data_IF_357896876920
#
_entry.id   IF_357896876920
#
_cell.length_a   1.000
_cell.length_b   1.000
_cell.length_c   1.000
_cell.angle_alpha   90.00
_cell.angle_beta   90.00
_cell.angle_gamma   90.00
#
_symmetry.space_group_name_H-M   'P 1'
#
loop_
_entity.id
_entity.type
_entity.pdbx_description
1 polymer ?
#
# COMPACT_ATOMS: atom_id res chain seq x y z
N UNK A 1 -6.18 1.99 -0.52
CA UNK A 1 -7.33 1.65 0.31
C UNK A 1 -8.65 1.96 -0.36
N UNK A 2 -9.52 0.77 -0.65
CA UNK A 2 -10.58 1.72 -0.73
C UNK A 2 -11.89 0.57 -0.37
N UNK A 3 -12.32 0.89 0.80
CA UNK A 3 -13.24 -0.14 1.51
C UNK A 3 -14.39 0.30 0.32
N UNK A 4 -15.02 -0.46 -0.30
CA UNK A 4 -16.03 0.30 -1.23
C UNK A 4 -17.09 -1.06 -0.92
N UNK A 5 -18.32 -0.48 -0.70
CA UNK A 5 -19.59 -1.40 -0.40
C UNK A 5 -20.66 -1.69 -2.13
N UNK A 6 -21.15 -2.32 -2.44
CA UNK A 6 -21.46 -2.71 -3.63
C UNK A 6 -22.79 -1.59 -4.29
N UNK A 7 -23.07 -0.55 -3.38
CA UNK A 7 -23.82 0.36 -3.96
C UNK A 7 -23.29 1.93 -3.35
N UNK A 8 -22.24 2.08 -3.19
CA UNK A 8 -21.08 3.09 -2.99
C UNK A 8 -20.91 4.00 -3.77
N UNK A 9 -21.95 4.74 -4.43
CA UNK A 9 -21.81 5.58 -5.61
C UNK A 9 -20.81 6.88 -4.89
N UNK A 10 -20.33 7.37 -3.83
CA UNK A 10 -19.95 8.29 -3.60
C UNK A 10 -17.90 7.47 -4.01
N UNK A 11 -17.67 6.56 -3.48
CA UNK A 11 -16.64 5.40 -3.63
C UNK A 11 -16.14 5.57 -5.87
N UNK A 12 -17.77 5.48 -5.98
CA UNK A 12 -17.61 5.48 -7.36
C UNK A 12 -16.91 6.94 -7.95
N UNK A 13 -17.69 7.86 -7.91
CA UNK A 13 -17.79 9.24 -8.52
C UNK A 13 -16.04 9.90 -7.70
N UNK A 14 -15.47 9.24 -6.62
CA UNK A 14 -14.32 10.11 -5.91
C UNK A 14 -13.23 9.12 -6.66
N UNK A 15 -13.21 7.60 -6.84
CA UNK A 15 -12.54 6.85 -7.85
C UNK A 15 -12.43 7.95 -9.53
N UNK A 16 -13.10 8.08 -9.96
CA UNK A 16 -13.57 8.17 -11.14
C UNK A 16 -12.79 9.81 -11.44
N UNK A 17 -13.16 10.63 -10.06
CA UNK A 17 -12.42 11.77 -9.97
C UNK A 17 -10.80 11.73 -10.06
N UNK A 18 -10.32 10.62 -9.64
CA UNK A 18 -8.55 10.12 -9.76
C UNK A 18 -8.04 9.65 -10.93
N UNK A 19 -9.18 9.03 -11.37
CA UNK A 19 -8.71 8.72 -13.41
C UNK A 19 -8.67 9.69 -14.61
N UNK A 20 -10.02 10.97 -14.25
CA UNK A 20 -9.96 11.51 -14.82
C UNK A 20 -9.09 12.57 -14.96
N UNK A 21 -8.32 12.98 -13.32
CA UNK A 21 -7.64 14.18 -13.19
C UNK A 21 -6.16 14.20 -13.47
N UNK A 22 -5.79 12.60 -12.88
CA UNK A 22 -4.05 12.30 -12.88
C UNK A 22 -4.33 10.76 -13.76
N UNK A 23 -5.24 10.14 -14.08
CA UNK A 23 -5.06 9.22 -14.60
C UNK A 23 -4.30 8.85 -16.41
N UNK A 24 -4.35 9.71 -17.10
CA UNK A 24 -4.13 10.16 -18.13
C UNK A 24 -2.36 10.94 -17.84
N UNK A 25 -1.85 10.64 -17.20
CA UNK A 25 -0.55 10.61 -16.63
C UNK A 25 -0.05 10.26 -15.77
N UNK A 26 -0.61 8.99 -15.33
CA UNK A 26 -0.56 7.97 -14.54
C UNK A 26 -0.28 6.68 -15.13
N UNK A 27 1.15 6.31 -14.96
CA UNK A 27 1.66 4.59 -15.71
C UNK A 27 1.25 3.46 -14.99
N UNK A 28 0.49 3.57 -13.77
CA UNK A 28 0.22 2.61 -12.62
C UNK A 28 -0.46 2.91 -11.38
N UNK A 29 -1.07 2.03 -10.99
CA UNK A 29 -2.39 1.93 -10.24
C UNK A 29 -1.90 1.38 -8.76
N UNK A 30 -1.66 1.20 -7.62
CA UNK A 30 -1.34 0.46 -6.60
C UNK A 30 -2.79 0.46 -5.83
N UNK A 31 -3.39 -0.74 -5.58
CA UNK A 31 -4.42 -0.75 -4.84
C UNK A 31 -3.90 -1.02 -3.45
N UNK A 32 -3.78 -0.65 -2.11
CA UNK A 32 -2.88 -1.00 -1.16
C UNK A 32 -4.03 -1.41 -0.29
N UNK A 33 -5.17 -2.44 -0.38
CA UNK A 33 -5.53 -3.53 0.57
C UNK A 33 -6.54 -2.66 0.60
N UNK A 34 -7.73 -3.55 1.38
CA UNK A 34 -8.84 -3.29 2.28
C UNK A 34 -9.88 -2.94 1.05
N UNK A 35 -9.94 -3.84 -0.29
CA UNK A 35 -11.03 -3.29 -1.54
C UNK A 35 -12.59 -3.35 -1.34
N UNK A 36 -12.38 -4.64 -0.30
CA UNK A 36 -13.64 -5.28 0.34
C UNK A 36 -14.16 -4.41 1.90
N UNK A 37 -15.35 -4.04 2.05
CA UNK A 37 -15.94 -3.72 2.75
C UNK A 37 -16.39 -5.69 3.79
N UNK A 38 -16.27 -5.74 5.13
CA UNK A 38 -16.81 -6.97 6.11
C UNK A 38 -17.78 -6.95 5.52
N UNK A 39 -18.88 -6.46 4.82
CA UNK A 39 -20.35 -7.29 4.60
C UNK A 39 -20.39 -7.14 3.38
N UNK A 40 -19.78 -7.35 2.30
CA UNK A 40 -20.35 -7.04 0.62
C UNK A 40 -20.83 -8.34 0.60
N UNK A 41 -22.48 -8.26 0.47
CA UNK A 41 -23.01 -9.66 0.42
C UNK A 41 -23.00 -10.29 -0.98
N UNK A 42 -21.85 -9.67 -2.09
CA UNK A 42 -21.71 -10.37 -3.47
C UNK A 42 -20.20 -10.23 -3.25
N UNK A 43 -19.06 -10.34 -2.64
CA UNK A 43 -17.53 -10.21 -2.73
C UNK A 43 -17.01 -10.07 -3.81
N UNK A 44 -17.24 -10.88 -4.92
CA UNK A 44 -16.89 -10.53 -6.13
C UNK A 44 -17.13 -9.20 -6.75
N UNK A 45 -18.42 -9.21 -6.86
CA UNK A 45 -18.91 -8.09 -7.66
C UNK A 45 -18.58 -6.37 -6.89
N UNK A 46 -18.56 -6.22 -5.20
CA UNK A 46 -17.74 -5.03 -4.70
C UNK A 46 -16.25 -5.52 -4.89
N UNK A 47 -15.20 -6.40 -5.25
CA UNK A 47 -14.02 -6.44 -6.22
C UNK A 47 -14.09 -6.01 -7.62
N UNK A 48 -14.75 -6.64 -8.33
CA UNK A 48 -15.06 -6.23 -9.74
C UNK A 48 -15.46 -4.58 -9.83
N UNK A 49 -16.10 -4.06 -8.71
CA UNK A 49 -16.20 -2.17 -8.61
C UNK A 49 -15.21 -2.11 -8.32
N UNK A 50 -14.15 -2.39 -7.11
CA UNK A 50 -13.04 -1.59 -6.79
C UNK A 50 -11.86 -1.31 -8.14
N UNK A 51 -11.83 -2.33 -8.91
CA UNK A 51 -10.66 -2.41 -9.59
C UNK A 51 -11.91 -1.56 -11.42
N UNK A 52 -12.88 -1.04 -10.99
CA UNK A 52 -13.42 -1.06 -12.19
C UNK A 52 -12.70 -0.04 -13.31
N UNK A 53 -12.45 1.23 -12.69
CA UNK A 53 -11.77 2.58 -13.39
C UNK A 53 -10.80 2.26 -13.53
N UNK A 54 -9.86 1.29 -13.22
CA UNK A 54 -9.01 0.97 -13.53
C UNK A 54 -8.45 0.43 -14.96
N UNK A 55 -9.61 -0.59 -15.01
CA UNK A 55 -9.93 -1.51 -16.12
C UNK A 55 -10.36 -0.76 -17.12
N UNK A 56 -11.77 0.13 -16.67
CA UNK A 56 -12.47 1.34 -17.90
C UNK A 56 -11.27 2.06 -18.57
N UNK A 57 -10.75 2.52 -17.77
CA UNK A 57 -9.30 3.78 -18.12
C UNK A 57 -8.38 3.05 -18.68
N UNK A 58 -8.13 1.92 -18.76
CA UNK A 58 -6.97 0.64 -19.58
C UNK A 58 -5.87 1.15 -18.61
N UNK A 59 -5.83 1.40 -17.28
CA UNK A 59 -4.61 1.46 -16.48
C UNK A 59 -4.43 0.60 -15.72
N UNK A 60 -2.61 0.28 -16.20
CA UNK A 60 -2.20 -1.22 -15.30
C UNK A 60 -2.56 -0.49 -13.86
N UNK A 61 -2.60 -1.90 -13.28
CA UNK A 61 -2.72 -1.82 -11.43
C UNK A 61 -2.10 -3.44 -11.60
N UNK A 62 -1.90 -2.80 -9.60
CA UNK A 62 -2.12 -4.13 -8.96
C UNK A 62 -2.85 -3.91 -8.14
N UNK A 63 -2.89 -4.98 -6.75
CA UNK A 63 -3.57 -5.03 -5.72
C UNK A 63 -2.48 -6.30 -4.37
N UNK A 64 -2.79 -5.60 -3.72
CA UNK A 64 -2.25 -6.09 -2.08
C UNK A 64 -2.98 -5.97 -0.87
N UNK A 65 -3.53 -7.17 -0.54
CA UNK A 65 -4.83 -7.14 0.26
C UNK A 65 -4.21 -6.88 1.63
N UNK A 66 -5.59 -6.27 2.15
CA UNK A 66 -5.27 -5.81 3.78
C UNK A 66 -6.02 -6.91 4.37
N UNK A 67 -6.64 -6.45 5.67
CA UNK A 67 -7.21 -7.34 6.60
C UNK A 67 -8.65 -7.62 5.79
N UNK A 68 -9.71 -6.71 5.51
CA UNK A 68 -10.74 -6.85 4.81
C UNK A 68 -11.01 -7.83 4.21
N UNK A 69 -9.70 -8.31 3.03
CA UNK A 69 -9.45 -8.78 2.29
C UNK A 69 -9.59 -10.09 2.07
N UNK A 70 -9.31 -10.16 3.40
CA UNK A 70 -9.82 -11.87 4.04
C UNK A 70 -10.50 -12.43 4.25
N UNK A 71 -11.93 -11.21 4.73
CA UNK A 71 -13.51 -10.88 5.83
C UNK A 71 -14.33 -12.36 4.66
N UNK A 72 -14.34 -13.33 4.76
CA UNK A 72 -14.93 -14.10 3.86
C UNK A 72 -15.15 -15.73 4.19
N UNK A 73 -16.00 -16.34 3.95
CA UNK A 73 -16.33 -18.01 3.93
C UNK A 73 -15.36 -18.56 2.70
N UNK A 74 -14.91 -19.49 2.98
CA UNK A 74 -13.47 -20.46 2.07
C UNK A 74 -12.59 -19.75 1.93
N UNK A 75 -11.78 -19.30 2.57
CA UNK A 75 -10.31 -18.48 2.35
C UNK A 75 -11.10 -18.09 0.53
N UNK A 76 -11.03 -16.64 0.29
CA UNK A 76 -11.77 -16.12 -0.40
C UNK A 76 -10.40 -15.35 -0.84
N UNK A 77 -9.23 -15.26 -0.40
CA UNK A 77 -8.22 -14.27 -0.70
C UNK A 77 -7.87 -15.16 -2.13
N UNK A 78 -7.31 -16.73 -2.17
CA UNK A 78 -7.56 -17.20 -4.23
C UNK A 78 -8.41 -16.91 -4.50
N UNK A 79 -9.34 -16.93 -4.13
CA UNK A 79 -10.78 -16.74 -5.12
C UNK A 79 -10.49 -15.26 -5.95
N UNK A 80 -9.72 -14.22 -5.14
CA UNK A 80 -9.90 -12.88 -5.34
C UNK A 80 -8.88 -12.63 -6.32
N UNK A 81 -7.24 -13.38 -5.80
CA UNK A 81 -6.44 -12.73 -6.67
C UNK A 81 -6.25 -13.63 -7.88
N UNK A 82 -7.07 -14.93 -8.10
CA UNK A 82 -7.51 -15.36 -9.13
C UNK A 82 -8.39 -14.57 -9.77
N UNK A 83 -9.40 -13.79 -9.57
CA UNK A 83 -10.21 -13.35 -10.30
C UNK A 83 -9.42 -11.99 -10.95
N UNK A 84 -8.98 -11.27 -10.17
CA UNK A 84 -7.78 -10.47 -10.08
C UNK A 84 -7.24 -10.38 -11.65
N UNK A 85 -6.27 -11.53 -11.83
CA UNK A 85 -5.09 -11.69 -12.62
C UNK A 85 -5.86 -12.19 -13.98
N UNK A 86 -6.87 -11.93 -14.08
CA UNK A 86 -7.75 -12.17 -15.23
C UNK A 86 -8.16 -11.29 -16.03
N UNK A 87 -7.96 -9.95 -15.12
CA UNK A 87 -8.14 -8.21 -16.22
C UNK A 87 -7.07 -8.48 -16.58
N UNK A 88 -7.68 -7.84 -17.71
CA UNK A 88 -6.25 -7.25 -18.98
C UNK A 88 -4.99 -6.63 -18.51
N UNK A 89 -5.65 -5.53 -17.52
CA UNK A 89 -4.30 -4.22 -17.19
C UNK A 89 -4.12 -4.72 -15.71
N UNK A 90 -5.01 -5.96 -15.17
CA UNK A 90 -4.10 -6.58 -13.75
C UNK A 90 -2.83 -6.74 -13.62
N UNK A 91 -2.02 -6.46 -13.09
CA UNK A 91 -0.25 -6.98 -12.76
C UNK A 91 -0.28 -7.77 -11.65
N UNK A 92 -1.36 -8.04 -11.12
CA UNK A 92 -0.97 -8.56 -9.69
C UNK A 92 -0.92 -9.97 -9.90
N UNK A 93 -0.42 -10.86 -8.95
CA UNK A 93 0.64 -12.30 -9.59
C UNK A 93 -0.26 -12.77 -7.99
N UNK A 94 -0.32 -13.75 -7.78
CA UNK A 94 -0.05 -15.04 -7.06
C UNK A 94 0.85 -15.14 -6.26
N UNK A 95 1.50 -15.25 -5.38
CA UNK A 95 2.51 -15.73 -4.43
C UNK A 95 3.04 -16.82 -4.56
N UNK A 96 3.95 -17.30 -3.93
CA UNK A 96 4.51 -18.19 -3.70
C UNK A 96 3.57 -19.43 -2.90
N UNK A 97 3.15 -20.41 -3.09
CA UNK A 97 2.02 -21.60 -2.15
C UNK A 97 2.87 -21.37 -0.69
N UNK A 98 3.71 -21.28 -0.57
CA UNK A 98 4.72 -22.15 0.64
C UNK A 98 5.19 -20.92 1.82
N UNK A 99 4.59 -19.82 1.52
CA UNK A 99 5.06 -18.86 2.43
C UNK A 99 3.17 -17.95 2.46
N UNK A 100 3.42 -17.21 3.84
CA UNK A 100 2.32 -16.68 4.43
C UNK A 100 1.63 -15.95 3.37
N UNK A 101 0.23 -15.38 2.92
CA UNK A 101 -0.18 -14.73 2.50
C UNK A 101 -0.30 -15.08 0.91
N UNK A 102 -1.42 -14.58 0.14
CA UNK A 102 -1.46 -14.99 -1.73
C UNK A 102 -1.35 -14.23 -2.18
N UNK A 103 -0.95 -12.32 -1.59
CA UNK A 103 -0.67 -11.65 -2.70
C UNK A 103 0.71 -10.73 -2.30
N UNK A 104 1.61 -11.95 -2.23
CA UNK A 104 3.18 -11.71 -2.27
C UNK A 104 3.83 -12.01 -3.71
N UNK A 105 4.12 -10.63 -4.20
CA UNK A 105 5.00 -10.78 -5.87
C UNK A 105 5.58 -9.31 -5.96
N UNK A 106 6.30 -9.50 -6.84
CA UNK A 106 6.99 -8.45 -7.44
C UNK A 106 7.06 -7.83 -8.35
N UNK A 107 7.31 -6.48 -9.20
CA UNK A 107 7.01 -6.12 -10.63
C UNK A 107 8.20 -5.35 -10.76
N UNK A 108 8.85 -5.71 -11.97
CA UNK A 108 9.88 -5.55 -12.77
C UNK A 108 9.38 -3.52 -13.43
N UNK A 109 9.90 -2.59 -13.15
CA UNK A 109 9.59 -1.49 -14.04
C UNK A 109 10.81 -1.01 -15.09
N UNK A 110 10.59 -0.90 -16.21
CA UNK A 110 11.49 -1.23 -17.04
C UNK A 110 11.72 0.81 -17.30
N UNK A 111 13.51 0.39 -18.28
CA UNK A 111 13.50 1.43 -18.90
C UNK A 111 12.39 2.21 -19.62
N UNK A 112 12.54 3.41 -19.75
CA UNK A 112 11.81 4.56 -20.86
C UNK A 112 12.46 3.93 -22.23
N UNK A 113 13.77 3.83 -22.37
CA UNK A 113 14.00 3.45 -23.68
C UNK A 113 14.67 2.14 -23.99
N UNK A 114 14.69 1.76 -22.70
CA UNK A 114 15.32 -0.16 -22.65
C UNK A 114 14.40 -1.15 -21.75
N UNK A 115 15.08 -2.14 -21.96
CA UNK A 115 14.19 -3.41 -21.41
C UNK A 115 14.86 -3.72 -20.53
N UNK A 116 15.93 -3.00 -19.75
CA UNK A 116 16.49 -2.90 -18.54
C UNK A 116 15.54 -2.66 -17.15
N UNK A 117 15.54 -3.27 -16.28
CA UNK A 117 14.95 -3.22 -14.93
C UNK A 117 14.79 -1.98 -13.94
N UNK A 118 14.56 -0.92 -14.06
CA UNK A 118 15.13 0.42 -13.78
C UNK A 118 14.58 0.06 -11.85
N UNK A 119 13.82 0.07 -11.74
CA UNK A 119 12.41 -0.12 -10.53
C UNK A 119 12.03 -1.43 -10.05
N UNK A 120 12.14 -1.75 -8.91
CA UNK A 120 11.36 -3.00 -8.62
C UNK A 120 10.18 -2.09 -7.91
N UNK A 121 8.83 -3.05 -8.19
CA UNK A 121 7.97 -2.72 -6.97
C UNK A 121 7.61 -4.12 -6.29
N UNK A 122 7.63 -4.02 -4.92
CA UNK A 122 7.41 -5.41 -3.98
C UNK A 122 5.91 -4.80 -3.35
N UNK A 123 5.43 -6.46 -2.77
CA UNK A 123 3.58 -6.13 -3.00
C UNK A 123 4.15 -7.50 -1.51
N UNK A 124 4.00 -6.97 -0.27
CA UNK A 124 4.01 -7.56 1.11
C UNK A 124 2.24 -7.88 1.57
N UNK A 125 2.16 -9.44 1.33
CA UNK A 125 0.40 -9.38 2.03
C UNK A 125 1.24 -9.84 3.35
N UNK A 126 -0.04 -8.83 4.23
CA UNK A 126 0.49 -8.77 5.59
C UNK A 126 -0.59 -9.53 6.62
N UNK A 127 -1.82 -10.27 5.74
CA UNK A 127 -3.24 -10.72 6.41
C UNK A 127 -3.54 -10.16 7.38
N UNK A 128 -4.70 -10.70 8.24
CA UNK A 128 -5.79 -9.91 8.75
C UNK A 128 -5.73 -9.53 9.75
N UNK A 129 -4.96 -11.05 11.01
CA UNK A 129 -4.90 -10.92 12.31
C UNK A 129 -4.19 -11.74 12.87
N UNK A 130 -3.31 -11.66 13.84
CA UNK A 130 -2.63 -12.39 14.68
C UNK A 130 -0.87 -12.14 13.75
N UNK A 131 -0.32 -12.20 14.82
CA UNK A 131 1.66 -12.25 14.42
C UNK A 131 2.10 -13.04 14.95
N UNK A 132 2.51 -14.15 14.47
CA UNK A 132 3.51 -15.00 15.26
C UNK A 132 2.87 -15.67 16.54
N UNK A 133 1.47 -15.88 16.44
CA UNK A 133 0.72 -15.99 17.90
C UNK A 133 0.64 -15.14 18.66
N UNK A 134 0.99 -13.69 18.50
CA UNK A 134 0.85 -12.59 19.21
C UNK A 134 -0.85 -11.53 18.50
N UNK A 135 -1.86 -11.28 19.88
CA UNK A 135 -2.24 -11.36 19.47
C UNK A 135 -2.52 -9.32 19.25
N UNK A 136 -3.49 -9.10 18.07
CA UNK A 136 -3.49 -7.97 17.02
C UNK A 136 -3.55 -7.54 15.94
N UNK A 137 -2.76 -6.87 14.93
CA UNK A 137 -2.89 -6.86 13.78
C UNK A 137 -1.62 -7.65 13.17
N UNK A 138 -2.01 -8.43 12.16
CA UNK A 138 -0.79 -9.30 11.73
C UNK A 138 0.11 -8.81 11.24
N UNK A 139 0.97 -9.01 10.54
CA UNK A 139 2.47 -8.46 9.74
C UNK A 139 3.11 -9.74 8.71
N UNK A 140 3.86 -9.04 8.32
CA UNK A 140 5.23 -9.54 7.15
C UNK A 140 5.68 -10.97 7.98
N UNK A 141 5.31 -12.40 7.54
CA UNK A 141 5.97 -13.10 8.08
C UNK A 141 7.60 -13.74 7.73
N UNK A 142 8.68 -14.22 8.82
CA UNK A 142 9.72 -14.36 8.50
C UNK A 142 9.91 -15.16 7.29
N UNK A 143 9.19 -16.32 6.69
CA UNK A 143 8.97 -16.72 5.48
C UNK A 143 8.87 -15.87 4.42
N UNK A 144 7.93 -14.75 4.30
CA UNK A 144 7.77 -13.56 3.44
C UNK A 144 9.06 -12.56 3.25
N UNK A 145 9.61 -12.64 4.94
CA UNK A 145 11.27 -11.67 4.58
C UNK A 145 12.21 -12.87 3.99
N UNK A 146 12.32 -13.91 4.36
CA UNK A 146 13.27 -14.23 3.72
C UNK A 146 13.05 -14.70 1.73
N UNK A 147 11.61 -14.94 1.79
CA UNK A 147 11.16 -15.03 0.13
C UNK A 147 12.22 -13.60 -0.14
N UNK A 148 11.25 -12.69 0.30
CA UNK A 148 11.74 -11.27 -0.15
C UNK A 148 13.56 -10.87 -0.47
N UNK A 149 14.39 -10.91 0.91
CA UNK A 149 15.88 -11.18 0.38
C UNK A 149 16.33 -12.05 -0.68
N UNK A 150 16.01 -13.05 -0.86
CA UNK A 150 16.05 -14.49 -2.12
C UNK A 150 15.77 -13.56 -3.31
N UNK A 151 14.96 -12.50 -3.68
CA UNK A 151 14.12 -11.77 -4.40
C UNK A 151 15.07 -10.79 -4.97
N UNK A 152 15.39 -9.76 -3.80
CA UNK A 152 16.89 -8.98 -3.63
C UNK A 152 17.63 -9.18 -4.26
N UNK A 153 18.57 -10.53 -3.23
CA UNK A 153 19.53 -11.13 -4.52
C UNK A 153 19.63 -11.24 -5.69
N UNK A 154 18.96 -12.11 -5.75
CA UNK A 154 18.67 -12.88 -7.12
C UNK A 154 18.46 -11.29 -8.02
N UNK A 155 17.54 -10.37 -8.32
CA UNK A 155 17.41 -9.58 -8.77
C UNK A 155 19.11 -8.70 -8.91
N UNK A 156 19.57 -8.29 -8.08
CA UNK A 156 20.87 -7.71 -7.66
C UNK A 156 21.98 -8.79 -8.48
N UNK A 157 21.97 -9.66 -8.55
CA UNK A 157 22.87 -10.93 -9.04
C UNK A 157 22.54 -10.51 -10.52
N UNK A 158 21.23 -10.65 -11.43
CA UNK A 158 20.93 -10.55 -12.44
C UNK A 158 21.04 -9.60 -13.34
N UNK A 159 21.31 -8.47 -12.62
CA UNK A 159 21.14 -7.26 -12.90
C UNK A 159 22.97 -6.09 -12.53
N UNK A 160 23.56 -7.49 -12.00
CA UNK A 160 24.94 -6.93 -11.67
C UNK A 160 24.65 -5.04 -10.80
N UNK A 161 24.18 -4.95 -10.40
CA UNK A 161 23.48 -3.85 -9.56
C UNK A 161 22.47 -3.86 -8.88
N UNK A 162 22.72 -2.97 -7.71
CA UNK A 162 21.10 -3.30 -6.86
C UNK A 162 20.22 -2.38 -7.25
N UNK A 163 19.13 -2.47 -7.68
CA UNK A 163 18.22 -1.51 -8.14
C UNK A 163 17.10 -0.79 -7.28
N UNK A 164 16.62 0.04 -7.43
CA UNK A 164 16.05 0.67 -6.11
C UNK A 164 14.41 0.21 -6.48
N UNK A 165 13.89 0.08 -5.25
CA UNK A 165 13.11 -0.65 -4.66
C UNK A 165 11.38 -0.15 -4.35
N UNK A 166 10.16 0.34 -4.26
CA UNK A 166 9.35 0.52 -3.73
C UNK A 166 8.46 -0.51 -3.10
N UNK A 167 7.97 -0.57 -1.94
CA UNK A 167 7.39 -1.65 -1.13
C UNK A 167 6.28 -1.34 -0.85
N UNK A 168 4.84 -2.21 -1.43
CA UNK A 168 3.64 -1.52 -1.07
C UNK A 168 3.07 -2.67 0.12
N UNK A 169 2.46 -2.44 1.48
CA UNK A 169 1.08 -3.35 2.13
C UNK A 169 0.47 -2.75 2.55
N UNK A 170 -0.80 -3.40 3.41
CA UNK A 170 -1.33 -2.83 4.09
C UNK A 170 -1.30 -2.26 5.14
N UNK A 171 -1.30 -3.38 6.44
CA UNK A 171 -0.78 -2.78 8.03
C UNK A 171 0.35 -1.68 7.89
N UNK A 172 0.59 -1.11 8.45
CA UNK A 172 1.87 0.26 8.67
C UNK A 172 3.13 -1.09 9.91
N UNK A 173 4.39 -0.71 9.67
CA UNK A 173 5.00 -1.20 10.70
C UNK A 173 5.25 -0.16 11.74
N UNK A 174 5.77 -0.84 12.44
CA UNK A 174 5.70 -0.25 14.00
C UNK A 174 6.95 0.89 13.78
N UNK A 175 7.92 0.92 12.71
CA UNK A 175 8.38 1.99 12.46
C UNK A 175 8.15 3.50 11.91
N UNK A 176 6.17 3.24 11.57
CA UNK A 176 5.69 4.39 11.18
C UNK A 176 5.60 5.46 12.79
N UNK A 177 5.53 4.66 13.55
CA UNK A 177 4.92 5.39 14.73
C UNK A 177 6.76 6.23 15.67
N UNK A 178 7.67 5.84 14.85
CA UNK A 178 8.99 6.08 15.18
C UNK A 178 9.59 7.28 14.14
N UNK A 179 8.87 7.20 13.08
CA UNK A 179 8.72 8.74 12.32
C UNK A 179 7.78 9.95 13.14
N UNK A 180 6.48 9.41 13.15
CA UNK A 180 5.56 10.43 14.09
C UNK A 180 6.40 10.90 15.16
N UNK A 181 6.76 10.17 16.00
CA UNK A 181 7.32 10.86 17.15
C UNK A 181 8.47 11.55 17.41
N UNK A 182 9.86 11.15 16.33
CA UNK A 182 10.96 11.58 15.95
C UNK A 182 11.51 11.94 15.27
N UNK A 183 10.72 12.24 14.17
CA UNK A 183 11.16 13.17 12.70
C UNK A 183 10.36 14.03 12.28
N UNK A 184 10.78 14.60 11.46
CA UNK A 184 9.81 15.66 10.84
C UNK A 184 9.04 14.72 9.67
N UNK A 185 7.97 14.93 9.56
CA UNK A 185 6.93 14.17 8.54
C UNK A 185 5.79 15.48 7.65
N UNK A 186 4.96 15.00 6.54
CA UNK A 186 4.35 15.73 6.39
C UNK A 186 3.19 15.02 6.01
N UNK A 187 1.89 15.86 6.44
CA UNK A 187 0.28 15.23 6.04
C UNK A 187 0.25 15.20 8.18
N UNK A 188 -1.58 14.20 8.47
CA UNK A 188 -1.17 14.06 9.51
C UNK A 188 -1.70 12.89 10.07
N UNK A 189 -1.63 12.66 11.11
CA UNK A 189 -1.84 11.60 12.25
C UNK A 189 -2.99 11.70 12.37
N UNK A 190 -4.48 11.52 12.55
CA UNK A 190 -5.92 11.55 13.05
C UNK A 190 -6.14 10.55 14.27
N UNK A 191 -6.16 9.33 13.67
CA UNK A 191 -5.61 8.42 14.65
C UNK A 191 -4.94 7.80 15.46
N UNK A 192 -4.87 6.79 15.49
CA UNK A 192 -3.34 6.03 16.55
C UNK A 192 -3.05 4.90 15.23
N UNK A 193 -1.52 4.54 14.54
CA UNK A 193 -0.71 3.82 14.27
C UNK A 193 -0.94 2.54 14.57
N UNK A 194 -2.71 1.78 14.09
CA UNK A 194 -2.47 0.27 13.85
C UNK A 194 -1.09 -0.30 13.36
N UNK A 195 0.16 -0.71 13.80
CA UNK A 195 0.76 -1.46 12.92
C UNK A 195 1.22 -3.09 13.58
N UNK A 196 1.99 -3.72 13.33
CA UNK A 196 1.60 -4.99 13.27
C UNK A 196 2.32 -5.54 15.08
N UNK A 197 1.32 -6.54 15.19
CA UNK A 197 1.34 -6.70 16.68
C UNK A 197 2.43 -7.13 17.05
N UNK A 198 3.82 -7.77 16.38
CA UNK A 198 5.46 -7.82 16.76
C UNK A 198 5.95 -7.96 15.30
N UNK A 199 7.30 -6.89 15.53
CA UNK A 199 7.84 -6.30 14.63
C UNK A 199 8.70 -7.70 14.69
N UNK A 200 8.58 -7.89 12.78
CA UNK A 200 9.68 -9.23 12.81
C UNK A 200 10.56 -8.98 11.95
N UNK A 201 11.23 -7.72 11.80
CA UNK A 201 12.44 -7.35 10.95
C UNK A 201 12.40 -6.91 9.83
N UNK A 202 11.07 -6.64 9.21
CA UNK A 202 11.10 -6.39 7.37
C UNK A 202 11.97 -4.86 7.77
N UNK A 203 11.33 -4.01 8.12
CA UNK A 203 12.27 -2.84 8.30
C UNK A 203 13.66 -3.01 8.36
N UNK A 204 14.51 -3.44 8.80
CA UNK A 204 15.95 -4.07 8.72
C UNK A 204 16.29 -4.52 8.17
N UNK A 205 15.44 -5.45 7.90
CA UNK A 205 16.08 -6.22 6.17
C UNK A 205 15.86 -5.20 4.77
N UNK A 206 14.80 -4.16 5.02
CA UNK A 206 15.15 -2.87 4.07
C UNK A 206 16.32 -2.09 3.88
N UNK A 207 16.69 -2.20 5.25
CA UNK A 207 18.08 -1.33 5.36
C UNK A 207 19.24 -2.14 4.75
N UNK A 208 19.15 -3.76 4.89
CA UNK A 208 20.33 -4.65 5.02
C UNK A 208 20.13 -5.20 3.50
N UNK A 209 19.25 -5.10 2.95
CA UNK A 209 19.41 -5.00 0.95
C UNK A 209 19.69 -3.71 0.36
N UNK A 210 18.79 -2.69 1.19
CA UNK A 210 19.55 -1.75 0.75
C UNK A 210 18.77 -0.70 -0.88
N UNK A 211 18.00 -1.50 -1.18
CA UNK A 211 17.00 -1.85 -2.50
C UNK A 211 16.28 -0.32 -1.89
N UNK A 212 14.96 -0.77 -1.19
CA UNK A 212 13.99 -0.42 -0.56
C UNK A 212 13.95 1.68 -0.34
N UNK A 213 13.46 2.08 -0.65
CA UNK A 213 13.97 3.57 -0.72
C UNK A 213 12.22 4.48 -0.13
N UNK A 214 11.25 3.46 -0.42
CA UNK A 214 10.12 3.74 -0.17
C UNK A 214 8.47 2.92 -0.06
N UNK A 215 8.18 3.13 1.17
CA UNK A 215 7.52 1.97 1.49
C UNK A 215 5.53 2.85 1.79
N UNK A 216 5.05 2.15 1.39
CA UNK A 216 3.40 2.56 1.16
C UNK A 216 2.60 1.83 1.50
N UNK A 217 1.32 2.39 2.75
CA UNK A 217 0.75 1.98 3.50
C UNK A 217 -0.83 2.26 3.56
N UNK A 218 -1.66 1.66 3.77
CA UNK A 218 -2.62 1.74 4.30
C UNK A 218 -3.47 1.58 5.36
N UNK A 219 -4.39 0.85 5.62
CA UNK A 219 -4.98 0.66 7.19
C UNK A 219 -6.13 1.82 7.93
N UNK A 220 -4.87 2.54 8.38
CA UNK A 220 -5.42 3.71 9.17
C UNK A 220 -5.96 4.31 8.09
N UNK A 221 -6.86 4.65 8.32
CA UNK A 221 -8.23 5.71 7.32
C UNK A 221 -7.94 7.13 7.24
N UNK A 222 -7.59 7.28 8.42
CA UNK A 222 -7.47 9.12 8.78
C UNK A 222 -6.12 9.51 8.72
N UNK A 223 -5.06 8.67 9.04
CA UNK A 223 -3.73 9.18 8.40
C UNK A 223 -2.88 9.34 6.78
N UNK A 224 -2.65 10.31 6.80
CA UNK A 224 -1.97 10.39 5.27
C UNK A 224 -0.37 10.75 5.60
N UNK A 225 0.37 10.47 6.80
CA UNK A 225 1.51 11.14 6.64
C UNK A 225 2.65 10.45 5.90
N UNK A 226 3.73 11.43 5.30
CA UNK A 226 5.14 10.49 5.02
C UNK A 226 6.10 11.42 5.62
N UNK A 227 6.91 10.24 6.13
CA UNK A 227 8.33 11.22 6.68
C UNK A 227 9.70 10.17 6.23
N UNK A 228 10.65 10.58 6.19
CA UNK A 228 12.19 10.01 5.85
C UNK A 228 12.60 9.85 7.29
N UNK A 229 12.94 8.22 7.24
CA UNK A 229 13.57 7.75 8.43
C UNK A 229 14.58 6.60 7.84
N UNK A 230 15.47 7.23 8.39
CA UNK A 230 17.10 6.32 7.77
C UNK A 230 17.12 5.88 5.93
N UNK A 231 16.40 7.02 5.54
CA UNK A 231 16.99 7.00 3.97
C UNK A 231 15.82 6.43 3.21
N UNK A 232 14.78 6.12 4.04
CA UNK A 232 12.82 5.13 3.61
C UNK A 232 12.26 6.16 3.54
N UNK A 233 11.46 6.58 2.64
CA UNK A 233 10.01 7.25 3.16
C UNK A 233 8.99 6.31 3.27
N UNK A 234 8.43 6.36 4.39
CA UNK A 234 7.32 5.67 5.22
C UNK A 234 6.11 6.32 4.97
N UNK A 235 5.51 5.72 3.76
CA UNK A 235 3.99 6.99 3.59
C UNK A 235 2.68 6.52 3.44
N UNK A 236 2.10 6.96 4.42
CA UNK A 236 0.29 6.50 3.66
C UNK A 236 -0.80 6.90 2.50
N UNK A 237 -0.99 6.12 2.07
CA UNK A 237 -1.68 6.26 0.45
C UNK A 237 -3.31 7.03 0.78
N UNK A 238 -3.49 8.01 1.91
CA UNK A 238 -4.66 8.43 1.82
C UNK A 238 -6.31 7.08 1.61
N UNK A 239 -6.93 7.35 2.50
CA UNK A 239 -8.32 6.49 2.23
C UNK A 239 -9.09 7.12 1.09
N UNK A 240 -8.83 6.17 -0.05
CA UNK A 240 -10.26 6.57 -1.40
C UNK A 240 -11.55 6.70 -1.45
N UNK A 241 -12.02 5.40 -0.71
CA UNK A 241 -13.23 5.25 -0.60
C UNK A 241 -14.11 5.40 0.54
N UNK A 242 -15.77 5.47 0.30
CA UNK A 242 -16.25 5.98 1.10
C UNK A 242 -17.03 4.63 2.01
N UNK A 243 -16.93 3.71 2.07
CA UNK A 243 -17.04 2.51 3.43
C UNK A 243 -16.04 2.46 4.54
N UNK A 244 -16.69 2.17 5.43
CA UNK A 244 -16.02 2.22 6.72
C UNK A 244 -16.18 3.85 7.44
N UNK A 245 -15.65 3.98 8.41
CA UNK A 245 -15.12 5.07 9.16
C UNK A 245 -14.30 6.21 7.85
N UNK A 246 -14.60 7.42 7.65
CA UNK A 246 -14.14 8.33 6.72
C UNK A 246 -12.32 9.61 7.37
N UNK A 247 -12.01 9.45 6.89
CA UNK A 247 -10.75 11.10 7.47
C UNK A 247 -11.47 12.21 8.05
N UNK A 248 -11.10 12.58 8.48
CA UNK A 248 -11.33 13.70 9.93
C UNK A 248 -11.07 14.92 9.38
N UNK A 249 -12.26 15.70 8.87
CA UNK A 249 -12.62 16.89 8.62
C UNK A 249 -11.60 17.75 9.24
N UNK A 250 -10.82 18.75 8.41
CA UNK A 250 -10.88 19.23 7.49
C UNK A 250 -10.99 18.12 5.85
N UNK A 251 -9.68 16.94 6.70
CA UNK A 251 -9.50 16.26 5.18
C UNK A 251 -10.72 15.38 4.68
N UNK A 252 -10.60 14.88 3.56
CA UNK A 252 -11.38 14.33 2.28
C UNK A 252 -10.98 12.79 2.34
N UNK A 253 -11.71 12.25 1.41
CA UNK A 253 -11.30 10.79 0.78
C UNK A 253 -9.86 11.42 -0.71
N UNK A 254 -9.03 10.60 -0.92
CA UNK A 254 -8.01 10.92 -1.76
C UNK A 254 -7.14 9.73 -2.07
N UNK A 255 -6.52 10.07 -2.97
CA UNK A 255 -5.37 8.83 -3.37
C UNK A 255 -3.95 9.89 -2.90
N UNK A 256 -2.77 9.35 -2.68
CA UNK A 256 -1.57 9.49 -2.90
C UNK A 256 -0.83 9.71 -4.09
N UNK A 257 -0.60 10.71 -5.03
CA UNK A 257 0.42 10.50 -6.29
C UNK A 257 1.62 10.68 -5.64
N UNK A 258 2.10 9.20 -6.69
CA UNK A 258 4.08 8.91 -6.05
C UNK A 258 4.52 9.33 -7.87
N UNK A 259 5.10 10.11 -7.82
CA UNK A 259 6.79 10.46 -9.02
C UNK A 259 8.07 9.92 -8.71
N UNK A 260 8.09 9.44 -9.76
CA UNK A 260 9.59 8.72 -9.45
C UNK A 260 10.24 8.81 -10.44
N UNK A 261 11.38 9.56 -10.65
CA UNK A 261 12.41 9.31 -12.08
C UNK A 261 13.48 8.27 -11.85
N UNK A 262 13.77 8.27 -13.45
CA UNK A 262 14.35 7.26 -13.80
C UNK A 262 16.05 7.48 -13.34
N UNK A 263 17.08 6.71 -12.68
CA UNK A 263 17.83 6.92 -12.15
C UNK A 263 17.91 7.91 -11.23
N UNK A 264 16.87 8.33 -10.46
CA UNK A 264 16.84 9.08 -9.47
C UNK A 264 15.83 7.88 -8.17
N UNK A 265 16.87 8.01 -6.63
CA UNK A 265 16.47 7.17 -5.51
C UNK A 265 15.36 8.99 -4.69
N UNK A 266 14.50 9.37 -5.08
CA UNK A 266 13.91 10.69 -4.80
C UNK A 266 12.27 10.43 -4.61
N UNK A 267 11.44 10.51 -3.86
CA UNK A 267 10.15 10.57 -4.39
C UNK A 267 9.76 11.90 -4.05
N UNK A 268 8.94 12.16 -5.17
CA UNK A 268 7.84 13.48 -5.10
C UNK A 268 6.72 12.47 -5.00
N UNK A 269 5.92 13.13 -4.06
CA UNK A 269 4.60 13.21 -3.92
C UNK A 269 3.45 14.03 -2.98
N UNK A 270 2.33 13.69 -3.60
CA UNK A 270 1.38 14.51 -2.88
C UNK A 270 -0.14 13.68 -3.04
N UNK A 271 -1.24 14.27 -2.15
CA UNK A 271 -2.53 14.08 -2.01
C UNK A 271 -3.32 14.20 -3.17
N UNK A 272 -4.18 14.14 -3.87
CA UNK A 272 -5.12 14.43 -4.66
C UNK A 272 -6.65 13.87 -4.31
N UNK A 273 -7.11 14.79 -3.91
CA UNK A 273 -8.29 14.48 -3.13
C UNK A 273 -9.63 14.17 -3.93
N UNK A 274 -11.30 13.83 -3.71
CA UNK A 274 -11.87 13.53 -3.78
C UNK A 274 -12.86 14.82 -5.23
N UNK A 275 -12.57 15.61 -5.22
CA UNK A 275 -12.70 16.87 -5.71
C UNK A 275 -11.40 17.20 -6.82
N UNK A 276 -10.93 16.45 -6.96
CA UNK A 276 -9.74 16.40 -7.93
C UNK A 276 -8.64 17.66 -7.72
N UNK A 277 -8.76 18.14 -6.30
CA UNK A 277 -7.50 19.68 -5.53
C UNK A 277 -7.11 18.44 -5.35
N UNK A 278 -5.05 19.01 -5.65
CA UNK A 278 -4.07 18.60 -4.56
C UNK A 278 -4.09 19.40 -3.57
N UNK A 279 -3.90 18.64 -2.73
CA UNK A 279 -3.61 19.44 -0.70
C UNK A 279 -2.39 19.43 -0.20
N UNK A 280 -2.06 20.39 0.34
CA UNK A 280 -1.43 20.62 0.99
C UNK A 280 -1.59 19.83 2.66
N UNK A 281 0.04 19.20 2.15
CA UNK A 281 0.66 18.08 3.69
C UNK A 281 1.21 19.44 4.23
N UNK A 282 0.64 19.36 5.88
CA UNK A 282 0.88 20.31 6.74
C UNK A 282 2.47 19.92 7.63
N UNK A 283 3.17 20.75 8.15
CA UNK A 283 4.48 19.88 8.23
C UNK A 283 4.19 19.63 10.24
N UNK A 284 4.52 18.48 10.29
CA UNK A 284 4.71 18.08 11.29
C UNK A 284 6.20 17.82 11.95
N UNK A 285 6.20 18.45 13.72
CA UNK A 285 7.16 19.08 13.99
C UNK A 285 7.67 17.99 15.13
N UNK A 286 7.88 16.97 15.55
CA UNK A 286 8.61 15.92 16.83
C UNK A 286 7.80 16.80 17.90
N UNK A 287 6.72 16.35 18.79
CA UNK A 287 6.01 16.42 20.27
C UNK A 287 5.77 15.42 21.23
N UNK A 288 6.61 15.85 22.13
CA UNK A 288 6.57 14.87 23.00
C UNK A 288 5.48 14.68 24.07
N UNK A 289 5.06 15.72 23.76
CA UNK A 289 3.41 15.37 24.39
C UNK A 289 2.49 15.13 23.86
N UNK A 290 2.63 14.71 22.45
CA UNK A 290 2.04 14.21 21.61
C UNK A 290 2.25 12.64 21.01
N UNK A 291 2.87 12.07 21.77
CA UNK A 291 3.63 10.32 21.11
C UNK A 291 2.67 9.76 21.54
N UNK A 292 2.45 8.75 20.35
CA UNK A 292 2.10 7.22 20.39
C UNK A 292 3.04 6.48 21.00
N UNK A 293 2.82 5.64 22.18
CA UNK A 293 3.75 4.46 23.28
C UNK A 293 3.55 2.96 22.83
N UNK A 294 2.02 2.84 22.24
CA UNK A 294 1.34 1.66 22.35
C UNK A 294 0.67 1.60 21.01
N UNK A 295 0.77 0.54 20.44
CA UNK A 295 -0.44 0.04 18.98
C UNK A 295 -1.42 0.01 19.79
N UNK A 296 -2.62 0.42 18.99
CA UNK A 296 -4.16 0.03 19.19
C UNK A 296 -4.07 -1.44 19.27
N UNK A 297 -5.14 -1.97 19.60
CA UNK A 297 -5.24 -3.44 19.48
C UNK A 297 -6.53 -3.48 18.84
#
# INVERSE_FOLDING_TARGET
MGVIFPNDIKSDLAQETYFQTEGLNTDFVVFSGDLLAFYAEVPMIGWERAVYFANFYQKKYSVVFGNHDYAGFYSPENTFIELDMKHEYSYSQKGPENIHGVSNYYLEVLGSDSNETKLILYFFDTGDSDCEGVLGWSCVYPDQIEWYKNISNYLKEKNNRTIPALAFFHIPLPEYMDVWNNNTCYGVKEEDISYWSKNTGLYQTFLEQGDVYGVFVGHDHENDFIGNYNGIYLAYGRKSGFGSYQPKLPKVQGTRIIRVEENLREIQTYIRNKDGEIETQEIHYPNSNEIQNICPN
#
